data_IF_740239949943
#
_entry.id   IF_740239949943
#
_cell.length_a   1.000
_cell.length_b   1.000
_cell.length_c   1.000
_cell.angle_alpha   90.00
_cell.angle_beta   90.00
_cell.angle_gamma   90.00
#
_symmetry.space_group_name_H-M   'P 1'
#
loop_
_entity.id
_entity.type
_entity.pdbx_description
1 polymer ?
#
# COMPACT_ATOMS: atom_id res chain seq x y z
N UNK A 1 5.56 5.75 -11.23
CA UNK A 1 5.77 4.64 -12.34
C UNK A 1 6.44 3.81 -12.88
N UNK A 2 7.38 5.12 -12.77
CA UNK A 2 8.78 4.34 -13.30
C UNK A 2 9.68 3.70 -12.31
N UNK A 3 9.40 3.27 -11.38
CA UNK A 3 10.01 2.42 -10.05
C UNK A 3 10.05 1.14 -10.90
N UNK A 4 11.71 0.57 -10.36
CA UNK A 4 11.66 -0.98 -10.68
C UNK A 4 10.66 -1.73 -9.57
N UNK A 5 10.41 -3.20 -10.49
CA UNK A 5 9.34 -3.85 -10.06
C UNK A 5 9.49 -4.15 -8.09
N UNK A 6 10.72 -4.10 -7.72
CA UNK A 6 11.00 -4.92 -6.42
C UNK A 6 10.39 -3.01 -5.71
N UNK A 7 10.68 -2.42 -5.76
CA UNK A 7 10.18 -1.06 -5.35
C UNK A 7 8.96 -0.67 -5.55
N UNK A 8 7.83 -0.79 -6.90
CA UNK A 8 6.91 -1.20 -6.69
C UNK A 8 5.82 -2.16 -6.11
N UNK A 9 6.61 -2.92 -5.58
CA UNK A 9 5.97 -4.42 -4.95
C UNK A 9 5.96 -3.85 -3.25
N UNK A 10 7.34 -3.59 -3.06
CA UNK A 10 7.30 -2.83 -1.07
C UNK A 10 6.51 -1.81 -1.14
N UNK A 11 5.61 -0.86 -2.10
CA UNK A 11 4.75 0.26 -1.88
C UNK A 11 3.50 -0.61 -1.64
N UNK A 12 3.05 -1.72 -2.38
CA UNK A 12 1.92 -2.28 -2.61
C UNK A 12 1.81 -3.22 -1.50
N UNK A 13 3.18 -3.66 -0.35
CA UNK A 13 2.92 -4.80 0.29
C UNK A 13 2.59 -4.04 1.45
N UNK A 14 2.36 -2.53 1.84
CA UNK A 14 1.96 -2.02 2.40
C UNK A 14 0.22 -1.83 2.63
N UNK A 15 -0.34 -2.19 1.55
CA UNK A 15 -2.07 -2.28 1.02
C UNK A 15 -2.23 -3.60 1.25
N UNK A 16 -1.64 -4.48 0.89
CA UNK A 16 -1.91 -6.20 0.22
C UNK A 16 -2.19 -6.60 1.76
N UNK A 17 -2.87 -7.77 1.69
CA UNK A 17 -2.48 -8.95 2.67
C UNK A 17 -1.59 -9.83 2.80
N UNK A 18 -1.08 -10.41 3.86
CA UNK A 18 -0.30 -11.20 3.98
C UNK A 18 -0.74 -12.65 3.99
N UNK A 19 -0.34 -13.84 3.42
CA UNK A 19 -0.31 -14.66 2.68
C UNK A 19 0.32 -15.74 3.05
N UNK A 20 1.42 -15.99 4.12
CA UNK A 20 2.03 -16.75 4.76
C UNK A 20 1.16 -17.82 5.31
N UNK A 21 -0.11 -17.73 5.98
CA UNK A 21 -0.93 -18.86 6.69
C UNK A 21 -2.22 -18.00 6.56
N UNK A 22 -3.32 -18.92 6.85
CA UNK A 22 -4.68 -19.31 6.82
C UNK A 22 -4.95 -18.23 7.90
N UNK A 23 -4.17 -18.29 9.02
CA UNK A 23 -4.41 -17.53 10.18
C UNK A 23 -4.37 -16.11 10.60
N UNK A 24 -3.47 -15.53 9.31
CA UNK A 24 -3.01 -13.99 9.88
C UNK A 24 -3.62 -13.24 8.89
N UNK A 25 -4.19 -12.51 9.65
CA UNK A 25 -5.13 -11.54 9.26
C UNK A 25 -4.53 -9.77 9.15
N UNK A 26 -2.99 -9.61 8.79
CA UNK A 26 -2.48 -8.75 8.37
C UNK A 26 -2.73 -8.39 7.13
N UNK A 27 -3.16 -7.04 7.12
CA UNK A 27 -3.60 -6.33 6.19
C UNK A 27 -2.80 -5.24 5.30
N UNK A 28 -1.42 -5.19 5.44
CA UNK A 28 -0.42 -4.14 4.90
C UNK A 28 1.14 -4.51 5.97
N UNK A 29 1.99 -5.03 5.07
CA UNK A 29 3.34 -5.07 5.40
C UNK A 29 3.73 -3.79 6.08
N UNK A 30 4.62 -3.67 7.82
CA UNK A 30 4.51 -2.29 8.17
C UNK A 30 6.42 -2.40 8.17
N UNK A 31 7.14 -1.61 7.45
CA UNK A 31 8.61 -1.42 7.65
C UNK A 31 9.24 -1.51 9.02
N UNK A 32 9.61 -2.61 9.31
CA UNK A 32 10.53 -3.17 10.76
C UNK A 32 11.50 -1.70 11.29
N UNK A 33 11.81 -1.28 10.00
CA UNK A 33 12.91 -0.63 10.34
C UNK A 33 12.17 1.27 9.57
N UNK A 34 11.49 2.08 10.40
CA UNK A 34 10.64 3.49 9.85
C UNK A 34 11.97 3.77 9.35
N UNK A 35 11.39 5.15 8.57
CA UNK A 35 12.48 6.00 7.78
C UNK A 35 12.58 7.20 9.28
N UNK A 36 13.49 7.51 10.23
CA UNK A 36 13.40 8.37 11.03
C UNK A 36 13.80 9.72 10.67
N UNK A 37 12.80 10.47 10.74
CA UNK A 37 12.28 11.68 10.07
C UNK A 37 13.32 12.18 8.35
N UNK A 38 12.50 13.41 7.81
CA UNK A 38 13.01 13.56 6.45
C UNK A 38 14.49 13.91 6.26
N UNK A 39 15.47 12.67 6.00
CA UNK A 39 16.49 12.84 4.80
C UNK A 39 15.85 12.97 3.84
N UNK A 40 16.21 13.78 3.33
CA UNK A 40 16.21 13.93 1.85
C UNK A 40 17.59 12.83 1.21
N UNK A 41 17.31 12.36 1.86
CA UNK A 41 18.78 11.03 0.88
C UNK A 41 18.01 9.94 0.02
N UNK A 42 18.40 10.35 -1.21
CA UNK A 42 17.89 9.98 -2.24
C UNK A 42 18.59 8.23 -2.48
N UNK A 43 19.19 8.34 -1.26
CA UNK A 43 19.30 6.57 -1.44
C UNK A 43 18.61 5.70 -0.83
N UNK A 44 17.85 5.63 -1.75
CA UNK A 44 16.20 4.52 -1.87
C UNK A 44 17.10 3.16 -0.79
N UNK A 45 16.81 3.09 0.27
CA UNK A 45 17.13 1.90 0.92
C UNK A 45 16.28 0.86 0.01
N UNK A 46 16.96 -0.11 -0.67
CA UNK A 46 16.54 -1.38 -1.10
C UNK A 46 15.49 -2.49 0.05
N UNK A 47 14.11 -2.52 0.14
CA UNK A 47 13.67 -3.46 0.75
C UNK A 47 13.71 -4.45 0.26
N UNK A 48 14.42 -5.04 1.33
CA UNK A 48 14.31 -7.25 1.01
C UNK A 48 13.29 -7.65 1.02
N UNK A 49 12.53 -8.62 -0.08
CA UNK A 49 11.58 -9.00 0.10
C UNK A 49 11.52 -10.19 1.56
N UNK A 50 12.51 -10.42 2.19
CA UNK A 50 12.94 -11.08 3.25
C UNK A 50 12.53 -10.32 4.87
N UNK A 51 12.77 -8.85 4.88
CA UNK A 51 12.30 -8.27 6.02
C UNK A 51 11.17 -8.61 6.28
N UNK A 52 11.19 -8.62 7.35
CA UNK A 52 9.90 -9.07 8.77
C UNK A 52 8.89 -7.82 9.22
N UNK A 53 7.52 -8.00 8.29
CA UNK A 53 6.56 -7.35 9.09
C UNK A 53 6.14 -7.35 10.20
N UNK A 54 6.43 -5.23 10.76
CA UNK A 54 6.44 -5.62 11.97
C UNK A 54 4.91 -6.15 12.86
N UNK A 55 4.20 -5.97 12.06
CA UNK A 55 2.77 -6.61 12.54
C UNK A 55 2.55 -8.21 12.60
N UNK A 56 3.06 -9.01 11.93
CA UNK A 56 2.67 -9.99 11.82
C UNK A 56 4.15 -11.58 11.60
N UNK A 57 4.99 -10.55 11.67
CA UNK A 57 6.54 -11.20 12.00
C UNK A 57 6.96 -11.50 10.17
N UNK A 58 5.89 -12.21 9.01
CA UNK A 58 5.99 -12.42 8.43
C UNK A 58 7.09 -11.78 7.31
N UNK A 59 7.58 -12.37 6.16
CA UNK A 59 8.34 -11.40 5.08
C UNK A 59 7.38 -10.65 4.14
N UNK A 60 8.08 -9.29 3.83
CA UNK A 60 7.34 -8.62 2.43
C UNK A 60 7.02 -9.82 1.47
N UNK A 61 7.62 -11.13 1.24
CA UNK A 61 7.19 -11.53 0.16
C UNK A 61 6.17 -12.04 0.32
N UNK A 62 5.82 -12.63 1.77
CA UNK A 62 4.19 -13.23 2.12
C UNK A 62 3.18 -12.23 2.08
N UNK A 63 3.13 -11.10 2.02
CA UNK A 63 2.19 -9.89 1.68
C UNK A 63 2.02 -9.94 -0.50
N UNK A 64 3.03 -10.09 -1.28
CA UNK A 64 3.62 -9.49 -2.47
C UNK A 64 3.02 -10.71 -3.11
N UNK A 65 3.39 -11.92 -2.71
CA UNK A 65 3.20 -13.46 -3.52
C UNK A 65 2.49 -13.48 -4.35
N UNK A 66 1.23 -12.95 -4.46
CA UNK A 66 0.19 -12.61 -5.34
C UNK A 66 0.06 -11.69 -6.46
N UNK A 67 1.07 -11.25 -6.26
CA UNK A 67 1.60 -10.14 -7.18
C UNK A 67 2.92 -10.94 -8.46
N UNK A 68 3.16 -11.55 -8.14
CA UNK A 68 4.74 -12.21 -8.54
C UNK A 68 4.85 -11.74 -10.29
N UNK A 69 3.19 -12.99 -10.55
CA UNK A 69 3.36 -13.02 -11.96
C UNK A 69 1.94 -11.96 -12.57
N UNK A 70 1.62 -11.05 -11.69
CA UNK A 70 1.13 -9.95 -12.21
C UNK A 70 1.27 -8.96 -13.07
N UNK A 71 0.65 -8.74 -14.09
CA UNK A 71 1.30 -7.91 -15.35
C UNK A 71 1.44 -6.50 -15.13
N UNK A 72 2.41 -5.86 -15.63
CA UNK A 72 3.07 -4.50 -15.19
C UNK A 72 1.91 -3.49 -15.06
N UNK A 73 0.94 -3.57 -16.32
CA UNK A 73 -0.14 -2.49 -16.66
C UNK A 73 -0.95 -2.73 -15.43
N UNK A 74 -1.42 -4.13 -14.48
CA UNK A 74 -2.00 -4.22 -13.87
C UNK A 74 -1.48 -3.18 -12.38
N UNK A 75 -0.21 -4.17 -12.35
CA UNK A 75 1.03 -3.25 -11.04
C UNK A 75 0.99 -2.08 -10.80
N UNK A 76 0.66 -1.53 -12.49
CA UNK A 76 1.01 0.55 -11.99
C UNK A 76 -0.76 1.22 -12.21
N UNK A 77 -1.62 0.01 -12.38
CA UNK A 77 -3.19 0.52 -12.23
C UNK A 77 -3.05 0.45 -10.76
N UNK A 78 -2.76 -0.56 -9.61
CA UNK A 78 -2.77 -0.52 -7.97
C UNK A 78 -2.07 0.33 -7.57
N UNK A 79 -1.02 1.13 -8.53
CA UNK A 79 0.01 1.83 -7.83
C UNK A 79 -0.81 3.23 -7.97
N UNK A 80 -1.63 3.74 -8.99
CA UNK A 80 -2.28 5.13 -9.22
C UNK A 80 -3.00 4.77 -7.96
N UNK A 81 -4.04 3.74 -7.54
CA UNK A 81 -4.44 3.76 -6.67
C UNK A 81 -4.13 3.90 -5.46
N UNK A 82 -2.36 3.60 -5.33
CA UNK A 82 -1.98 4.35 -3.71
C UNK A 82 -1.59 5.31 -4.06
N UNK A 83 -1.52 6.16 -5.24
CA UNK A 83 -1.11 7.54 -4.97
C UNK A 83 -2.33 7.80 -4.57
N UNK A 84 -3.64 8.11 -5.21
CA UNK A 84 -4.76 8.53 -5.06
C UNK A 84 -5.31 8.41 -3.80
N UNK A 85 -4.58 7.21 -3.14
CA UNK A 85 -5.08 7.15 -1.44
C UNK A 85 -4.28 7.82 -0.51
N UNK A 86 -2.65 8.32 -1.14
CA UNK A 86 -1.55 9.21 -0.09
C UNK A 86 -2.25 10.95 -0.47
N UNK A 87 -2.91 10.78 -1.71
CA UNK A 87 -3.24 12.17 -1.79
C UNK A 87 -4.68 12.44 -0.66
N UNK A 88 -5.69 11.51 -1.09
CA UNK A 88 -6.55 11.60 -0.65
C UNK A 88 -6.57 11.19 1.26
N UNK A 89 -5.44 10.91 2.21
CA UNK A 89 -5.26 10.89 2.99
C UNK A 89 -4.77 11.95 3.96
N UNK A 90 -3.83 13.16 2.81
CA UNK A 90 -3.72 14.03 3.17
C UNK A 90 -4.48 15.08 2.99
N UNK A 91 -5.57 15.29 1.87
CA UNK A 91 -6.64 16.00 1.59
C UNK A 91 -7.81 16.08 2.90
N UNK A 92 -7.89 14.72 3.83
CA UNK A 92 -8.56 14.40 4.79
C UNK A 92 -8.49 14.93 6.20
N UNK A 93 -6.95 14.99 6.26
CA UNK A 93 -6.49 16.07 7.29
C UNK A 93 -6.33 17.40 6.98
N UNK A 94 -6.67 17.97 6.06
CA UNK A 94 -6.79 19.25 5.48
C UNK A 94 -7.94 19.60 5.57
N UNK A 95 -8.86 19.03 5.28
CA UNK A 95 -10.12 19.39 5.43
C UNK A 95 -11.10 19.84 6.19
N UNK A 96 -11.56 21.09 6.55
CA UNK A 96 -12.31 21.37 7.81
C UNK A 96 -13.80 21.22 7.69
N UNK A 97 -13.75 21.18 6.37
CA UNK A 97 -15.51 21.15 5.70
C UNK A 97 -15.95 19.52 6.44
N UNK A 98 -16.85 19.48 7.00
CA UNK A 98 -17.21 18.17 7.76
C UNK A 98 -17.82 16.93 6.51
N UNK A 99 -18.98 17.52 5.85
CA UNK A 99 -19.47 16.58 4.84
C UNK A 99 -18.78 16.58 3.79
N UNK A 100 -18.02 16.98 3.26
CA UNK A 100 -16.64 17.05 2.30
C UNK A 100 -15.48 16.21 2.89
N UNK A 101 -15.05 16.16 4.01
CA UNK A 101 -14.34 15.53 4.73
C UNK A 101 -14.98 13.92 4.83
N UNK A 102 -15.68 13.47 4.91
CA UNK A 102 -16.96 12.36 5.01
C UNK A 102 -16.44 11.43 3.65
N UNK A 103 -16.47 12.28 2.94
CA UNK A 103 -17.07 11.79 1.26
C UNK A 103 -15.24 11.49 0.82
N UNK A 104 -14.37 12.35 1.13
CA UNK A 104 -12.86 12.12 1.07
C UNK A 104 -12.33 10.67 2.28
N UNK A 105 -12.97 10.77 3.40
CA UNK A 105 -12.90 9.28 4.12
C UNK A 105 -13.37 8.44 3.61
N UNK A 106 -14.32 8.38 3.07
CA UNK A 106 -15.08 7.14 2.03
C UNK A 106 -14.42 6.46 0.87
N UNK A 107 -14.17 7.57 -0.13
CA UNK A 107 -13.16 7.53 -0.89
C UNK A 107 -11.63 6.71 -0.77
N UNK A 108 -11.36 7.77 0.62
CA UNK A 108 -10.31 6.69 0.91
C UNK A 108 -10.21 5.17 1.37
N UNK A 109 -10.98 4.94 2.54
CA UNK A 109 -11.69 3.44 2.33
C UNK A 109 -11.63 2.83 1.20
N UNK A 110 -13.08 3.23 0.37
CA UNK A 110 -12.81 2.45 -0.78
C UNK A 110 -11.74 1.92 -1.68
N UNK A 111 -10.98 3.17 -1.68
CA UNK A 111 -9.28 2.75 -2.86
C UNK A 111 -9.03 1.84 -2.13
N UNK A 112 -8.54 1.87 -0.57
CA UNK A 112 -7.61 1.15 0.24
C UNK A 112 -8.77 -0.11 0.19
N UNK A 113 -9.48 -1.08 0.25
CA UNK A 113 -10.04 -2.38 0.11
C UNK A 113 -9.84 -2.58 -1.02
N UNK A 114 -10.33 -1.65 -2.29
CA UNK A 114 -9.93 -1.95 -3.88
C UNK A 114 -8.63 -2.66 -4.11
N UNK A 115 -7.60 -2.17 -3.65
CA UNK A 115 -5.64 -2.61 -3.69
C UNK A 115 -5.78 -3.63 -2.76
N UNK A 116 -6.32 -4.03 -1.30
CA UNK A 116 -6.66 -4.96 -0.64
C UNK A 116 -7.16 -5.94 -1.38
N UNK A 117 -7.97 -6.07 -2.14
CA UNK A 117 -8.50 -6.67 -3.06
C UNK A 117 -7.96 -7.34 -4.60
N UNK A 118 -7.65 -5.99 -4.56
CA UNK A 118 -7.11 -6.26 -6.16
C UNK A 118 -8.37 -5.74 -7.40
N UNK A 119 -9.20 -5.07 -6.55
CA UNK A 119 -10.55 -4.51 -7.52
C UNK A 119 -10.40 -3.43 -8.60
N UNK A 120 -11.81 -3.30 -9.24
CA UNK A 120 -11.88 -1.85 -9.45
C UNK A 120 -12.63 -1.13 -8.42
N UNK A 121 -12.38 0.70 -8.22
CA UNK A 121 -13.83 1.42 -7.42
C UNK A 121 -14.81 1.26 -8.05
N UNK A 122 -16.27 1.05 -7.27
CA UNK A 122 -17.19 1.95 -7.87
C UNK A 122 -18.09 2.17 -6.66
N UNK A 123 -18.42 3.34 -7.05
CA UNK A 123 -19.22 4.25 -6.26
C UNK A 123 -20.57 3.91 -6.08
N UNK A 124 -21.16 3.51 -4.55
CA UNK A 124 -22.50 3.36 -5.14
C UNK A 124 -23.45 4.37 -5.05
#
# INVERSE_FOLDING_TARGET
RSFPRAKKLEKLGVFSACKANDSCKCNGWKNPNPPTAPRMDLQQTVTNLSEPCRSCGHTLADHVSHLENVSEEEINRLLGMVVDVENLFMSVHKEEDTDTKQVYFYLFKLLRKCILQMSRPVVE
#
